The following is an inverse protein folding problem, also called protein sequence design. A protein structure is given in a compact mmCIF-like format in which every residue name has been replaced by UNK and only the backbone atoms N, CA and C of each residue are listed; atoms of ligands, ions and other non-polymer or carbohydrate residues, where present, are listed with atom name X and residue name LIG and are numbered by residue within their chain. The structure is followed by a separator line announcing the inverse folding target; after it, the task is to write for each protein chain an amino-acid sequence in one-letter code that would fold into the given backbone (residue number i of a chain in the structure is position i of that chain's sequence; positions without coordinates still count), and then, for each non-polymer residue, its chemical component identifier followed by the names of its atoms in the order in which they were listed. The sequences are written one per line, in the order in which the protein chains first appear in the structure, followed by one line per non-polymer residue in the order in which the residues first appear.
data_IF_572966576334
#
_entry.id   IF_572966576334
#
_cell.length_a   1.000
_cell.length_b   1.000
_cell.length_c   1.000
_cell.angle_alpha   90.00
_cell.angle_beta   90.00
_cell.angle_gamma   90.00
#
_symmetry.space_group_name_H-M   'P 1'
#
loop_
_entity.id
_entity.type
_entity.pdbx_description
1 polymer ?
#
# COMPACT_ATOMS: atom_id res chain seq x y z
N UNK A 1 -30.10 -0.71 -35.44
CA UNK A 1 -29.40 -1.37 -34.11
C UNK A 1 -30.38 -2.60 -33.71
N UNK A 2 -30.18 -3.77 -32.98
CA UNK A 2 -30.83 -4.39 -32.61
C UNK A 2 -30.35 -3.94 -30.90
N UNK A 3 -31.50 -4.16 -30.28
CA UNK A 3 -31.10 -3.69 -28.89
C UNK A 3 -29.87 -4.60 -28.22
N UNK A 4 -30.45 -5.81 -28.53
CA UNK A 4 -29.01 -6.99 -28.33
C UNK A 4 -27.20 -6.11 -28.35
N UNK A 5 -27.53 -6.07 -29.69
CA UNK A 5 -25.96 -5.23 -29.81
C UNK A 5 -25.60 -3.60 -29.43
N UNK A 6 -26.38 -2.89 -28.67
CA UNK A 6 -26.46 -2.29 -27.48
C UNK A 6 -25.88 -2.61 -26.51
N UNK A 7 -26.67 -3.51 -25.70
CA UNK A 7 -26.14 -4.27 -24.62
C UNK A 7 -24.99 -4.59 -24.68
N UNK A 8 -24.54 -5.36 -25.65
CA UNK A 8 -23.53 -5.91 -26.21
C UNK A 8 -21.92 -5.02 -25.86
N UNK A 9 -22.24 -3.84 -26.99
CA UNK A 9 -21.27 -2.49 -26.35
C UNK A 9 -21.11 -1.73 -25.14
N UNK A 10 -22.59 -1.68 -24.65
CA UNK A 10 -22.48 -1.47 -23.12
C UNK A 10 -21.83 -2.42 -22.05
N UNK A 11 -21.65 -3.65 -22.10
CA UNK A 11 -21.14 -4.44 -21.51
C UNK A 11 -19.60 -4.14 -21.73
N UNK A 12 -18.96 -4.20 -23.24
CA UNK A 12 -17.84 -3.88 -23.61
C UNK A 12 -16.99 -2.87 -23.28
N UNK A 13 -17.69 -2.12 -23.32
CA UNK A 13 -17.49 -0.34 -22.33
C UNK A 13 -17.05 -0.76 -20.73
N UNK A 14 -18.02 -1.53 -20.19
CA UNK A 14 -17.65 -1.43 -19.06
C UNK A 14 -16.89 -2.18 -18.74
N UNK A 15 -16.27 -3.67 -19.18
CA UNK A 15 -15.74 -4.30 -19.04
C UNK A 15 -13.98 -3.54 -19.22
N UNK A 16 -14.13 -2.65 -20.34
CA UNK A 16 -12.62 -2.21 -20.66
C UNK A 16 -12.51 -1.03 -19.93
N UNK A 17 -13.59 -0.31 -18.77
CA UNK A 17 -13.59 0.99 -18.03
C UNK A 17 -12.66 0.12 -16.79
N UNK A 18 -13.37 -0.74 -16.15
CA UNK A 18 -13.32 -1.87 -15.23
C UNK A 18 -11.55 -2.18 -15.04
N UNK A 19 -10.66 -2.27 -16.13
CA UNK A 19 -9.33 -2.76 -16.25
C UNK A 19 -8.60 -1.63 -16.09
N UNK A 20 -9.17 -0.09 -16.59
CA UNK A 20 -8.73 0.71 -16.13
C UNK A 20 -7.56 1.62 -15.45
N UNK A 21 -8.54 1.58 -14.09
CA UNK A 21 -8.47 2.06 -12.98
C UNK A 21 -7.56 1.38 -12.28
N UNK A 22 -6.14 2.13 -11.81
CA UNK A 22 -4.99 1.70 -11.40
C UNK A 22 -4.45 2.87 -10.10
N UNK A 23 -5.40 3.69 -9.76
CA UNK A 23 -4.86 4.32 -8.03
C UNK A 23 -6.60 4.54 -7.63
N UNK A 24 -6.14 4.13 -6.10
CA UNK A 24 -7.32 3.06 -5.54
C UNK A 24 -8.16 3.50 -4.25
N UNK A 25 -7.35 4.34 -3.63
CA UNK A 25 -7.78 4.45 -2.47
C UNK A 25 -8.90 5.88 -2.37
N UNK A 26 -8.22 6.96 -2.45
CA UNK A 26 -9.34 7.98 -2.07
C UNK A 26 -10.42 8.28 -3.38
N UNK A 27 -10.33 7.55 -4.39
CA UNK A 27 -10.89 7.60 -5.61
C UNK A 27 -12.39 6.62 -5.92
N UNK A 28 -11.93 5.35 -4.87
CA UNK A 28 -12.88 4.63 -4.78
C UNK A 28 -13.87 5.09 -3.63
N UNK A 29 -13.63 5.66 -2.39
CA UNK A 29 -14.52 6.22 -1.50
C UNK A 29 -15.71 6.91 -2.11
N UNK A 30 -14.84 7.92 -3.00
CA UNK A 30 -15.76 9.40 -3.76
C UNK A 30 -16.75 8.55 -4.55
N UNK A 31 -16.43 7.22 -5.61
CA UNK A 31 -17.05 6.65 -6.67
C UNK A 31 -18.36 5.87 -5.37
N UNK A 32 -17.65 5.00 -4.69
CA UNK A 32 -18.85 4.38 -3.75
C UNK A 32 -19.54 4.85 -3.14
N UNK A 33 -19.74 6.35 -2.93
CA UNK A 33 -20.43 6.60 -2.47
C UNK A 33 -21.39 7.38 -3.75
N UNK A 34 -20.65 7.93 -4.94
CA UNK A 34 -21.36 8.63 -5.91
C UNK A 34 -22.22 7.54 -6.56
N UNK A 35 -21.66 6.08 -6.83
CA UNK A 35 -22.29 5.19 -7.52
C UNK A 35 -23.54 4.57 -6.22
N UNK A 36 -23.29 4.90 -5.14
CA UNK A 36 -24.81 4.57 -4.11
C UNK A 36 -25.94 5.48 -4.21
N UNK A 37 -25.17 6.62 -4.40
CA UNK A 37 -26.32 7.90 -4.56
C UNK A 37 -27.11 7.79 -5.72
N UNK A 38 -26.30 7.23 -7.10
CA UNK A 38 -26.77 7.13 -8.18
C UNK A 38 -27.94 5.77 -8.45
N UNK A 39 -27.44 4.82 -7.44
CA UNK A 39 -27.68 3.57 -7.47
C UNK A 39 -29.28 3.27 -6.61
N UNK A 40 -29.62 4.56 -5.72
CA UNK A 40 -30.59 4.90 -5.02
C UNK A 40 -31.86 5.18 -5.96
N UNK A 41 -30.60 6.68 -6.37
CA UNK A 41 -31.64 7.26 -7.05
C UNK A 41 -32.60 7.14 -8.78
N UNK A 42 -31.70 5.54 -8.77
CA UNK A 42 -32.10 4.80 -9.92
C UNK A 42 -33.39 3.78 -9.94
N UNK A 43 -32.94 3.22 -8.40
CA UNK A 43 -34.44 2.83 -7.82
C UNK A 43 -35.57 3.38 -7.51
N UNK A 44 -35.49 4.59 -7.19
CA UNK A 44 -36.52 5.40 -6.78
C UNK A 44 -37.14 6.03 -7.98
N UNK A 45 -36.98 5.82 -9.08
CA UNK A 45 -37.12 6.75 -10.61
C UNK A 45 -37.84 5.05 -10.93
N UNK A 46 -37.18 4.30 -10.76
CA UNK A 46 -37.51 3.20 -11.91
C UNK A 46 -36.48 2.43 -12.77
N UNK A 47 -35.53 3.26 -12.78
CA UNK A 47 -34.57 3.05 -13.87
C UNK A 47 -33.60 1.82 -13.50
N UNK A 48 -33.84 0.80 -14.19
CA UNK A 48 -33.22 -0.61 -13.94
C UNK A 48 -31.80 -0.22 -14.45
N UNK A 49 -31.65 -0.03 -15.42
CA UNK A 49 -30.21 0.08 -15.98
C UNK A 49 -29.17 1.15 -15.16
N UNK A 50 -29.52 2.20 -14.76
CA UNK A 50 -29.03 3.21 -13.69
C UNK A 50 -29.02 2.19 -12.81
N UNK A 51 -29.72 1.75 -12.19
CA UNK A 51 -29.58 0.67 -10.87
C UNK A 51 -28.38 -0.19 -10.58
N UNK A 52 -28.89 -0.67 -11.49
CA UNK A 52 -28.25 -2.23 -11.76
C UNK A 52 -26.30 -1.66 -12.27
N UNK A 53 -26.13 -1.37 -12.62
CA UNK A 53 -24.92 -0.18 -13.16
C UNK A 53 -24.29 0.11 -12.07
N UNK A 54 -24.37 1.36 -11.37
CA UNK A 54 -24.21 2.00 -9.83
C UNK A 54 -24.04 1.37 -8.82
N UNK A 55 -25.19 0.31 -8.92
CA UNK A 55 -25.07 -1.04 -7.69
C UNK A 55 -24.06 -2.17 -7.75
N UNK A 56 -23.79 -2.43 -9.09
CA UNK A 56 -22.75 -3.45 -9.30
C UNK A 56 -21.43 -2.21 -9.25
N UNK A 57 -21.17 -0.88 -9.50
CA UNK A 57 -19.60 -0.25 -9.20
C UNK A 57 -20.29 -0.47 -7.59
N UNK A 58 -21.10 -0.28 -6.77
CA UNK A 58 -20.94 -0.06 -5.00
C UNK A 58 -20.47 -1.58 -4.99
N UNK A 59 -21.16 -2.86 -5.56
CA UNK A 59 -20.40 -4.42 -5.25
C UNK A 59 -19.04 -4.21 -5.81
N UNK A 60 -18.22 -3.67 -6.64
CA UNK A 60 -16.79 -4.02 -6.97
C UNK A 60 -16.19 -3.11 -5.91
N UNK A 61 -16.61 -1.41 -5.51
CA UNK A 61 -15.93 -1.12 -4.43
C UNK A 61 -15.68 -1.20 -3.24
N UNK A 62 -16.62 -2.10 -2.83
CA UNK A 62 -16.55 -2.95 -1.70
C UNK A 62 -15.88 -4.14 -1.45
N UNK A 63 -15.27 -5.01 -2.24
CA UNK A 63 -14.71 -5.82 -2.22
C UNK A 63 -13.19 -5.55 -2.76
N UNK A 64 -12.97 -4.33 -3.88
CA UNK A 64 -11.60 -3.81 -3.30
C UNK A 64 -10.95 -2.94 -2.42
N UNK A 65 -11.96 -2.40 -1.07
CA UNK A 65 -11.80 -1.75 -0.05
C UNK A 65 -11.67 -2.89 1.11
N UNK A 66 -12.17 -4.29 0.56
CA UNK A 66 -12.09 -4.81 1.78
C UNK A 66 -10.42 -5.64 1.36
N UNK A 67 -9.93 -6.10 0.21
CA UNK A 67 -9.06 -6.71 -0.10
C UNK A 67 -7.85 -5.76 0.16
N UNK A 68 -7.71 -4.33 0.29
CA UNK A 68 -6.80 -3.02 0.71
C UNK A 68 -6.94 -3.17 1.94
N UNK A 69 -8.12 -3.45 2.77
CA UNK A 69 -7.78 -3.48 4.32
C UNK A 69 -7.32 -4.90 4.98
N UNK A 70 -7.33 -6.01 3.88
CA UNK A 70 -6.64 -7.35 4.13
C UNK A 70 -5.77 -7.74 3.63
N UNK A 71 -4.67 -6.80 3.07
CA UNK A 71 -3.32 -6.25 2.85
C UNK A 71 -2.50 -6.41 4.27
N UNK A 72 -1.71 -7.87 4.32
CA UNK A 72 -0.85 -7.81 5.61
C UNK A 72 0.03 -6.87 5.42
N UNK A 73 -0.35 -6.42 6.96
CA UNK A 73 1.42 -5.27 6.68
C UNK A 73 2.96 -6.10 6.78
N UNK A 74 3.42 -5.71 5.41
CA UNK A 74 4.86 -5.99 5.36
C UNK A 74 5.37 -6.29 6.88
N UNK A 75 5.98 -7.95 7.23
CA UNK A 75 6.89 -7.83 8.21
C UNK A 75 7.67 -6.90 8.60
N UNK A 76 7.54 -5.90 9.44
CA UNK A 76 8.63 -5.15 9.65
C UNK A 76 9.83 -6.17 10.30
N UNK A 77 11.11 -5.76 9.63
CA UNK A 77 12.38 -6.37 10.03
C UNK A 77 12.99 -5.76 10.17
N UNK A 78 14.27 -5.85 10.93
CA UNK A 78 15.29 -4.09 11.74
C UNK A 78 16.58 -5.43 10.71
N UNK A 79 17.88 -4.53 10.28
CA UNK A 79 18.99 -4.74 10.17
C UNK A 79 19.97 -4.35 10.33
N UNK A 80 21.17 -4.75 10.82
CA UNK A 80 22.21 -3.60 11.31
C UNK A 80 23.05 -3.88 10.21
N UNK A 81 23.74 -2.76 9.30
CA UNK A 81 24.75 -2.71 8.72
C UNK A 81 25.93 -1.73 9.25
N UNK A 82 27.22 -2.22 8.30
CA UNK A 82 27.54 -1.13 8.49
C UNK A 82 27.72 -0.03 7.49
N UNK A 83 27.99 1.40 7.27
CA UNK A 83 27.85 2.24 6.19
C UNK A 83 29.34 2.25 4.98
N UNK A 84 30.24 1.28 6.04
CA UNK A 84 30.95 1.12 4.66
C UNK A 84 30.55 -0.25 4.02
N UNK A 85 29.63 -1.21 4.08
CA UNK A 85 29.22 -2.18 3.59
C UNK A 85 28.92 -1.60 2.04
N UNK A 86 29.32 -2.41 1.08
CA UNK A 86 29.09 -1.99 -0.40
C UNK A 86 27.40 -2.40 -0.93
N UNK A 87 26.83 -3.17 0.22
CA UNK A 87 24.94 -3.03 -0.03
C UNK A 87 24.86 -1.46 0.11
N UNK A 88 25.44 -0.87 1.07
CA UNK A 88 24.92 0.49 2.08
C UNK A 88 25.07 1.34 0.76
N UNK A 89 26.50 1.40 0.64
CA UNK A 89 26.82 2.54 -0.42
C UNK A 89 26.13 2.76 -1.81
N UNK A 90 25.65 1.43 -2.43
CA UNK A 90 25.40 1.16 -3.97
C UNK A 90 23.93 1.17 -3.67
N UNK A 91 22.83 0.39 -2.64
CA UNK A 91 21.41 -0.35 -2.77
C UNK A 91 20.94 1.10 -1.62
N UNK A 92 21.45 0.98 -0.93
CA UNK A 92 20.61 1.87 0.01
C UNK A 92 20.87 3.33 0.09
N UNK A 93 21.73 3.73 -0.09
CA UNK A 93 22.17 5.24 -0.18
C UNK A 93 21.05 5.56 -1.44
N UNK A 94 20.85 4.62 -2.59
CA UNK A 94 20.24 5.13 -3.97
C UNK A 94 19.24 5.39 -3.46
N UNK A 95 18.31 4.87 -1.70
CA UNK A 95 16.79 4.85 -1.83
C UNK A 95 16.82 5.98 -1.01
N UNK A 96 17.39 6.08 0.08
CA UNK A 96 17.82 6.71 1.47
C UNK A 96 18.97 7.77 1.23
N UNK A 97 18.89 8.35 0.78
CA UNK A 97 20.03 9.65 0.14
C UNK A 97 20.66 10.30 1.72
N UNK A 98 19.93 9.90 2.83
CA UNK A 98 20.59 10.53 3.75
C UNK A 98 21.49 10.10 4.53
N UNK A 99 21.80 8.77 3.92
CA UNK A 99 22.85 7.70 4.30
C UNK A 99 24.29 8.16 3.76
N UNK A 100 24.64 9.21 3.15
CA UNK A 100 25.81 9.30 2.02
C UNK A 100 26.74 10.26 2.75
N UNK A 101 25.25 10.85 4.17
CA UNK A 101 26.63 11.90 4.72
C UNK A 101 27.21 11.10 5.86
N UNK A 102 27.02 9.78 6.29
CA UNK A 102 27.44 9.60 7.50
C UNK A 102 29.05 8.78 7.37
N UNK A 103 29.31 8.34 8.86
CA UNK A 103 30.96 8.04 8.35
C UNK A 103 30.85 6.75 8.20
N UNK A 104 31.70 5.84 7.56
CA UNK A 104 32.32 4.49 7.23
C UNK A 104 32.86 3.43 8.06
N UNK A 105 32.55 4.10 9.23
CA UNK A 105 32.56 3.42 10.88
C UNK A 105 31.51 3.22 11.43
N UNK A 106 30.44 4.06 11.23
CA UNK A 106 29.15 4.36 11.65
C UNK A 106 28.43 2.82 11.21
N UNK A 107 27.76 2.22 12.34
CA UNK A 107 26.73 0.99 12.08
C UNK A 107 25.26 1.70 12.20
N UNK A 108 24.29 1.25 11.26
CA UNK A 108 23.20 2.32 10.87
C UNK A 108 22.28 0.59 10.88
N UNK A 109 21.13 0.86 11.67
CA UNK A 109 19.71 -0.05 11.86
C UNK A 109 19.03 0.45 10.69
N UNK A 110 18.87 -0.28 9.73
CA UNK A 110 18.11 -0.11 8.70
C UNK A 110 16.59 -1.28 8.85
N UNK A 111 15.64 -0.49 9.14
CA UNK A 111 14.12 -0.47 9.15
C UNK A 111 13.41 -0.85 7.67
N UNK A 112 13.22 -2.16 6.97
CA UNK A 112 12.77 -3.08 6.56
C UNK A 112 10.91 -3.17 6.60
N UNK A 113 9.62 -2.79 5.81
CA UNK A 113 8.65 -3.13 5.68
C UNK A 113 8.61 -4.27 4.15
N UNK A 114 8.68 -5.34 4.52
CA UNK A 114 8.75 -6.59 3.46
C UNK A 114 10.00 -6.12 2.69
N UNK A 115 10.19 -6.04 1.03
CA UNK A 115 11.48 -5.24 0.78
C UNK A 115 12.06 -3.98 0.94
N UNK A 116 11.16 -3.10 1.07
CA UNK A 116 11.29 -1.70 1.01
C UNK A 116 11.93 -1.07 2.23
N UNK A 117 13.29 -0.90 2.41
CA UNK A 117 13.59 0.26 3.44
C UNK A 117 13.30 1.78 3.65
N UNK A 118 12.40 1.39 4.85
CA UNK A 118 11.44 2.63 5.15
C UNK A 118 11.95 3.62 6.50
N UNK A 119 13.15 3.39 6.20
CA UNK A 119 13.91 3.86 7.25
C UNK A 119 15.23 3.87 8.14
N UNK A 120 16.13 4.43 8.99
CA UNK A 120 16.91 3.75 9.62
C UNK A 120 17.92 4.67 10.76
N UNK A 121 18.33 4.39 11.93
CA UNK A 121 19.02 4.99 12.59
C UNK A 121 20.56 4.45 12.92
N UNK A 122 21.06 5.61 12.68
CA UNK A 122 22.30 5.21 13.31
C UNK A 122 22.67 4.86 14.65
N UNK A 123 23.40 3.90 14.64
CA UNK A 123 23.78 2.90 16.37
C UNK A 123 24.85 3.70 17.00
N UNK A 124 24.45 4.54 18.14
CA UNK A 124 25.68 5.58 18.52
C UNK A 124 25.79 3.98 19.38
N UNK A 125 27.25 3.78 19.34
CA UNK A 125 28.13 2.97 20.87
C UNK A 125 27.27 2.53 21.81
N UNK A 126 26.33 1.83 21.83
CA UNK A 126 25.81 1.56 23.28
C UNK A 126 27.22 0.96 24.31
N UNK A 127 27.31 2.19 25.55
CA UNK A 127 27.94 1.78 26.54
C UNK A 127 28.24 0.46 26.61
N UNK A 128 28.61 -0.49 26.55
CA UNK A 128 28.81 -2.06 26.77
C UNK A 128 28.52 -1.71 28.37
N UNK A 129 27.59 -2.45 28.78
CA UNK A 129 27.53 -3.05 30.00
C UNK A 129 27.78 -4.01 30.20
N UNK A 130 28.79 -4.57 30.95
CA UNK A 130 28.96 -6.04 30.92
C UNK A 130 28.13 -6.21 31.76
N UNK A 131 27.51 -7.64 31.17
CA UNK A 131 26.71 -9.11 31.79
C UNK A 131 26.80 -9.59 32.78
N UNK A 132 28.55 -9.13 33.88
CA UNK A 132 28.84 -9.99 34.43
C UNK A 132 28.38 -8.82 35.99
N UNK A 133 27.85 -8.12 36.18
CA UNK A 133 27.26 -7.30 37.40
C UNK A 133 26.29 -8.49 38.13
N UNK A 134 25.69 -8.97 36.95
CA UNK A 134 24.38 -9.63 37.52
C UNK A 134 25.19 -10.98 38.63
N UNK A 135 26.00 -11.82 38.14
CA UNK A 135 26.97 -12.46 38.68
C UNK A 135 27.77 -12.52 40.14
N UNK A 136 28.05 -11.40 40.55
CA UNK A 136 28.72 -11.18 41.91
C UNK A 136 28.33 -10.81 43.10
N UNK A 137 26.71 -10.20 42.53
CA UNK A 137 25.66 -10.08 43.95
C UNK A 137 24.87 -11.23 44.53
N UNK A 138 25.06 -12.73 44.12
CA UNK A 138 24.46 -13.38 44.61
C UNK A 138 25.61 -14.17 45.54
#
# INVERSE_FOLDING_TARGET
MNWLEIYGYLGSVLIAVSLMMADIYKLRWINLVGAGAFASYGLLIGAWPVAALNGFIVLIDIVHLWQLYRKPKAARSEVEFQVADAYVQTVLAATLPQIDGLAANERIRVTFEGTQPVGFEVLEEQPHYPATAEKLAA
#
